data_IF_979995988755
#
_entry.id   IF_979995988755
#
_cell.length_a   1.000
_cell.length_b   1.000
_cell.length_c   1.000
_cell.angle_alpha   90.00
_cell.angle_beta   90.00
_cell.angle_gamma   90.00
#
_symmetry.space_group_name_H-M   'P 1'
#
loop_
_entity.id
_entity.type
_entity.pdbx_description
1 polymer ?
#
# COMPACT_ATOMS: atom_id res chain seq x y z
N UNK A 1 -17.15 -11.06 51.87
CA UNK A 1 -16.85 -9.80 52.03
C UNK A 1 -16.17 -9.01 50.27
N UNK A 2 -16.91 -8.62 49.54
CA UNK A 2 -16.29 -7.38 48.29
C UNK A 2 -15.87 -6.54 48.80
N UNK A 3 -15.18 -5.73 48.00
CA UNK A 3 -14.74 -4.22 48.28
C UNK A 3 -14.96 -3.82 47.11
N UNK A 4 -15.80 -2.42 47.11
CA UNK A 4 -16.17 -1.49 46.43
C UNK A 4 -14.87 -1.13 44.99
N UNK A 5 -15.05 -1.35 43.94
CA UNK A 5 -13.79 -0.74 42.93
C UNK A 5 -13.46 0.20 42.78
N UNK A 6 -14.71 1.56 43.60
CA UNK A 6 -14.64 3.16 43.77
C UNK A 6 -13.71 3.48 44.97
N UNK A 7 -14.42 3.51 45.74
CA UNK A 7 -14.46 3.69 47.20
C UNK A 7 -13.64 3.09 48.29
N UNK A 8 -12.54 1.84 47.46
CA UNK A 8 -11.98 0.89 48.63
C UNK A 8 -13.42 0.38 49.74
N UNK A 9 -14.48 0.33 49.92
CA UNK A 9 -15.33 0.31 51.14
C UNK A 9 -15.60 -1.09 50.86
N UNK A 10 -16.27 -1.93 52.38
CA UNK A 10 -16.83 -3.11 51.97
C UNK A 10 -17.70 -3.25 50.91
N UNK A 11 -18.41 -4.54 50.31
CA UNK A 11 -19.97 -4.55 49.57
C UNK A 11 -20.03 -5.94 49.99
N UNK A 12 -21.42 -5.84 49.32
CA UNK A 12 -22.20 -7.05 49.46
C UNK A 12 -21.54 -8.43 48.76
N UNK A 13 -21.80 -9.65 49.12
CA UNK A 13 -21.18 -10.99 48.24
C UNK A 13 -20.74 -10.89 47.02
N UNK A 14 -22.10 -10.36 46.01
CA UNK A 14 -22.22 -10.72 45.11
C UNK A 14 -22.08 -8.77 44.03
N UNK A 15 -21.52 -8.33 45.20
CA UNK A 15 -21.50 -6.70 44.01
C UNK A 15 -20.18 -6.32 44.23
N UNK A 16 -20.00 -5.61 43.29
CA UNK A 16 -18.44 -5.14 42.90
C UNK A 16 -18.27 -3.58 43.06
N UNK A 17 -19.46 -2.61 43.06
CA UNK A 17 -19.33 -1.61 43.98
C UNK A 17 -20.65 -1.34 44.55
N UNK A 18 -20.32 -0.07 45.10
CA UNK A 18 -21.97 0.95 45.71
C UNK A 18 -22.63 1.06 44.54
N UNK A 19 -23.76 1.47 44.46
CA UNK A 19 -24.67 2.20 43.76
C UNK A 19 -24.41 3.04 43.67
N UNK A 20 -24.02 4.10 44.61
CA UNK A 20 -23.93 5.51 44.24
C UNK A 20 -22.71 5.88 44.25
N UNK A 21 -21.53 5.07 44.05
CA UNK A 21 -20.34 5.38 43.68
C UNK A 21 -20.34 4.81 41.96
N UNK A 22 -20.54 4.29 41.66
CA UNK A 22 -21.60 3.54 40.23
C UNK A 22 -21.88 5.10 38.95
N UNK A 23 -23.15 5.34 40.09
CA UNK A 23 -23.76 6.40 39.62
C UNK A 23 -22.96 7.49 39.43
N UNK A 24 -22.36 7.91 40.51
CA UNK A 24 -21.70 9.18 40.61
C UNK A 24 -20.24 9.08 39.30
N UNK A 25 -19.69 7.97 39.48
CA UNK A 25 -18.61 7.33 38.24
C UNK A 25 -19.24 7.76 37.01
N UNK A 26 -19.91 7.02 36.48
CA UNK A 26 -20.71 7.21 35.36
C UNK A 26 -21.37 8.29 35.15
N UNK A 27 -21.52 9.35 35.66
CA UNK A 27 -22.04 10.77 35.79
C UNK A 27 -21.07 11.51 35.51
N UNK A 28 -19.90 11.66 36.33
CA UNK A 28 -18.69 12.09 35.82
C UNK A 28 -18.08 11.72 34.46
N UNK A 29 -17.71 10.39 34.03
CA UNK A 29 -17.78 9.93 32.78
C UNK A 29 -18.54 10.78 31.63
N UNK A 30 -20.06 10.94 31.79
CA UNK A 30 -20.66 11.62 30.78
C UNK A 30 -20.45 13.03 31.05
N UNK A 31 -19.97 14.01 31.49
CA UNK A 31 -19.84 15.29 32.00
C UNK A 31 -18.47 15.38 31.10
N UNK A 32 -17.04 14.24 31.67
CA UNK A 32 -16.49 14.70 30.94
C UNK A 32 -16.60 14.38 29.32
N UNK A 33 -16.86 13.48 28.57
CA UNK A 33 -17.41 13.23 27.43
C UNK A 33 -18.15 14.34 26.73
N UNK A 34 -18.99 15.06 27.40
CA UNK A 34 -19.47 16.41 26.99
C UNK A 34 -18.85 17.24 26.99
N UNK A 35 -17.46 17.68 28.17
CA UNK A 35 -16.82 18.64 28.07
C UNK A 35 -15.36 18.41 26.68
N UNK A 36 -15.09 17.42 26.89
CA UNK A 36 -14.03 17.05 25.49
C UNK A 36 -14.62 17.41 24.31
N UNK A 37 -15.78 17.19 23.92
CA UNK A 37 -16.45 17.11 22.68
C UNK A 37 -16.29 18.45 22.72
N UNK A 38 -16.90 19.81 23.42
CA UNK A 38 -17.24 20.63 23.72
C UNK A 38 -15.86 21.84 23.57
N UNK A 39 -14.75 20.69 23.81
CA UNK A 39 -13.37 21.51 23.72
C UNK A 39 -13.20 21.61 22.11
N UNK A 40 -12.96 20.37 21.19
CA UNK A 40 -13.23 20.61 20.15
C UNK A 40 -13.75 21.06 19.09
N UNK A 41 -15.50 21.36 19.88
CA UNK A 41 -15.85 22.75 19.18
C UNK A 41 -15.74 24.13 19.61
N UNK A 42 -14.55 24.38 20.53
CA UNK A 42 -14.57 25.68 20.89
C UNK A 42 -14.79 26.13 21.67
N UNK A 43 -15.66 25.34 22.05
CA UNK A 43 -16.63 25.78 23.23
C UNK A 43 -16.06 26.22 24.67
N UNK A 44 -15.01 25.28 25.12
CA UNK A 44 -14.54 25.09 26.49
C UNK A 44 -12.74 25.48 26.11
N UNK A 45 -12.07 25.85 27.01
CA UNK A 45 -10.54 26.06 26.99
C UNK A 45 -10.02 24.54 27.61
N UNK A 46 -8.51 24.23 26.89
CA UNK A 46 -7.84 23.20 27.94
C UNK A 46 -7.67 23.43 29.34
N UNK A 47 -7.90 24.73 29.50
CA UNK A 47 -7.59 24.70 31.33
C UNK A 47 -8.68 23.94 32.06
N UNK A 48 -10.16 24.35 31.51
CA UNK A 48 -10.97 23.87 32.10
C UNK A 48 -11.62 22.66 31.82
N UNK A 49 -10.93 21.98 30.92
CA UNK A 49 -10.44 20.37 30.91
C UNK A 49 -9.53 19.64 31.68
N UNK A 50 -8.37 20.28 32.16
CA UNK A 50 -7.46 20.02 33.28
C UNK A 50 -8.27 20.17 34.60
N UNK A 51 -8.78 21.21 34.66
CA UNK A 51 -9.40 21.20 36.23
C UNK A 51 -10.39 20.49 36.64
N UNK A 52 -11.39 20.07 35.58
CA UNK A 52 -12.35 19.19 35.29
C UNK A 52 -11.92 17.80 35.62
N UNK A 53 -10.98 17.28 34.96
CA UNK A 53 -10.36 15.89 35.17
C UNK A 53 -9.28 15.85 36.87
N UNK A 54 -8.91 16.74 37.16
CA UNK A 54 -8.64 16.74 38.81
C UNK A 54 -9.36 16.87 39.79
N UNK A 55 -10.50 17.53 39.48
CA UNK A 55 -11.61 17.51 40.38
C UNK A 55 -12.44 16.10 40.25
N UNK A 56 -12.73 15.38 39.05
CA UNK A 56 -13.14 14.28 39.08
C UNK A 56 -12.50 13.00 39.43
N UNK A 57 -11.56 13.34 39.18
CA UNK A 57 -10.18 12.03 39.65
C UNK A 57 -10.34 11.90 41.38
N UNK A 58 -10.76 12.91 41.87
CA UNK A 58 -10.51 12.70 43.54
C UNK A 58 -11.43 12.44 43.89
N UNK A 59 -13.59 13.16 43.66
CA UNK A 59 -14.47 12.83 44.13
C UNK A 59 -15.14 12.41 43.35
N UNK A 60 -15.09 11.91 42.05
CA UNK A 60 -15.65 10.37 41.39
C UNK A 60 -15.22 9.48 40.86
N UNK A 61 -13.60 9.29 41.39
CA UNK A 61 -13.04 8.09 41.11
C UNK A 61 -12.76 7.87 39.36
N UNK A 62 -12.74 8.68 38.97
CA UNK A 62 -11.91 8.96 37.14
C UNK A 62 -10.55 7.89 36.84
N UNK A 63 -10.51 6.94 37.00
CA UNK A 63 -9.03 6.94 36.40
C UNK A 63 -8.23 7.10 35.12
N UNK A 64 -7.14 6.64 35.37
CA UNK A 64 -6.37 7.20 33.64
C UNK A 64 -7.34 6.74 32.54
N UNK A 65 -7.45 5.40 32.34
CA UNK A 65 -7.95 4.90 31.73
C UNK A 65 -9.20 5.23 31.20
N UNK A 66 -10.16 5.72 32.22
CA UNK A 66 -11.44 5.94 31.99
C UNK A 66 -11.04 7.82 30.99
N UNK A 67 -9.95 8.53 31.26
CA UNK A 67 -9.42 9.42 30.91
C UNK A 67 -9.12 9.19 29.37
N UNK A 68 -7.81 8.39 29.53
CA UNK A 68 -7.79 7.86 27.82
C UNK A 68 -8.73 7.18 26.95
N UNK A 69 -9.71 6.65 27.49
CA UNK A 69 -10.56 6.50 26.43
C UNK A 69 -11.50 7.20 26.37
N UNK A 70 -11.93 8.18 26.73
CA UNK A 70 -12.73 9.15 27.20
C UNK A 70 -12.51 9.96 26.08
N UNK A 71 -11.23 10.19 26.03
CA UNK A 71 -10.22 11.18 25.20
C UNK A 71 -10.26 10.64 23.65
N UNK A 72 -9.84 9.33 23.78
CA UNK A 72 -9.60 8.81 22.39
C UNK A 72 -11.06 8.64 21.68
N UNK A 73 -12.27 8.86 22.07
CA UNK A 73 -13.42 8.57 21.33
C UNK A 73 -13.73 10.09 21.15
N UNK A 74 -13.21 11.59 21.56
CA UNK A 74 -13.43 12.88 21.82
C UNK A 74 -12.72 13.03 20.21
N UNK A 75 -11.57 12.51 20.51
CA UNK A 75 -10.45 12.86 19.46
C UNK A 75 -10.75 11.69 18.31
N UNK A 76 -11.57 10.65 18.17
CA UNK A 76 -12.01 10.05 16.81
C UNK A 76 -13.07 11.19 16.38
N UNK A 77 -14.21 11.58 17.34
CA UNK A 77 -15.98 12.25 16.82
C UNK A 77 -14.56 13.86 15.99
N UNK A 78 -13.79 14.13 16.93
CA UNK A 78 -13.22 15.30 16.40
C UNK A 78 -12.77 15.15 14.58
N UNK A 79 -12.00 14.17 15.03
CA UNK A 79 -11.07 13.75 13.62
C UNK A 79 -12.66 13.79 12.43
N UNK A 80 -13.76 12.91 12.80
CA UNK A 80 -14.45 12.87 11.52
C UNK A 80 -14.94 13.93 11.05
N UNK A 81 -14.95 15.34 12.35
CA UNK A 81 -15.51 16.50 11.67
C UNK A 81 -15.06 17.14 10.79
N UNK A 82 -13.39 16.89 10.71
CA UNK A 82 -12.50 17.49 9.74
C UNK A 82 -13.06 17.30 8.22
N UNK A 83 -12.74 18.55 7.57
CA UNK A 83 -12.88 18.00 6.57
C UNK A 83 -11.17 19.38 5.58
N UNK A 84 -11.29 18.93 4.06
CA UNK A 84 -10.62 20.03 3.52
C UNK A 84 -10.90 20.99 3.21
N UNK A 85 -10.42 22.69 2.67
CA UNK A 85 -9.46 22.67 3.72
C UNK A 85 -9.02 22.55 5.11
N UNK A 86 -7.87 21.88 5.53
CA UNK A 86 -7.46 21.78 6.95
C UNK A 86 -7.16 22.87 7.62
N UNK A 87 -7.92 23.47 8.41
CA UNK A 87 -7.42 24.37 9.79
C UNK A 87 -5.86 24.31 10.20
N UNK A 88 -5.12 25.30 10.19
CA UNK A 88 -3.80 25.56 10.55
C UNK A 88 -3.60 25.02 12.38
N UNK A 89 -4.94 25.55 13.05
CA UNK A 89 -5.06 25.21 14.33
C UNK A 89 -5.00 23.95 14.96
N UNK A 90 -5.36 22.87 14.08
CA UNK A 90 -5.94 21.29 14.17
C UNK A 90 -5.04 20.65 15.39
N UNK A 91 -3.50 20.98 14.57
CA UNK A 91 -2.55 20.37 15.65
C UNK A 91 -1.94 20.73 16.74
N UNK A 92 -2.39 22.13 16.97
CA UNK A 92 -2.42 22.67 18.18
C UNK A 92 -3.64 22.39 19.21
N UNK A 93 -5.00 22.55 18.58
CA UNK A 93 -5.87 21.85 19.62
C UNK A 93 -5.76 20.28 19.63
N UNK A 94 -4.84 19.66 19.28
CA UNK A 94 -4.68 18.48 19.52
C UNK A 94 -3.77 18.44 20.51
N UNK A 95 -2.46 18.86 20.40
CA UNK A 95 -1.41 18.86 21.32
C UNK A 95 -2.21 19.06 22.52
N UNK A 96 -3.01 20.64 22.29
CA UNK A 96 -3.16 21.46 24.02
C UNK A 96 -4.20 20.15 24.69
N UNK A 97 -4.93 19.59 23.91
CA UNK A 97 -6.28 18.90 24.28
C UNK A 97 -5.10 17.36 24.75
N UNK A 98 -4.23 16.72 24.42
CA UNK A 98 -3.21 16.05 24.93
C UNK A 98 -2.77 16.30 26.08
N UNK A 99 -2.05 17.42 26.21
CA UNK A 99 -1.32 18.09 27.78
C UNK A 99 -2.87 18.65 28.29
N UNK A 100 -3.45 18.62 27.84
CA UNK A 100 -4.84 18.59 28.74
C UNK A 100 -5.09 17.95 29.87
N UNK A 101 -5.30 16.65 29.36
CA UNK A 101 -5.88 14.94 29.62
C UNK A 101 -4.38 14.72 30.68
N UNK A 102 -3.74 15.02 30.72
CA UNK A 102 -2.61 14.57 31.45
C UNK A 102 -1.98 13.05 31.10
N UNK A 103 -2.87 12.48 30.15
CA UNK A 103 -2.76 10.89 29.80
C UNK A 103 -1.32 10.67 28.63
N UNK A 104 -1.11 9.92 28.54
CA UNK A 104 0.40 9.36 27.64
C UNK A 104 -0.64 9.81 25.89
N UNK A 105 0.70 9.70 25.16
CA UNK A 105 0.40 9.69 23.59
C UNK A 105 -0.28 8.26 23.18
N UNK A 106 0.29 7.43 24.09
CA UNK A 106 -0.06 5.85 23.93
C UNK A 106 -1.22 5.26 23.98
N UNK A 107 -1.91 5.87 25.44
CA UNK A 107 -3.28 5.58 25.93
C UNK A 107 -4.42 6.35 25.22
N UNK A 108 -4.00 7.39 25.06
CA UNK A 108 -4.77 8.29 23.82
C UNK A 108 -5.15 7.22 22.51
N UNK A 109 -4.05 6.80 21.58
CA UNK A 109 -4.04 6.20 20.68
C UNK A 109 -4.32 4.91 20.78
N UNK A 110 -4.67 4.12 22.07
CA UNK A 110 -5.08 2.83 22.12
C UNK A 110 -5.80 2.29 21.25
N UNK A 111 -6.91 2.95 20.75
CA UNK A 111 -7.83 2.99 19.56
C UNK A 111 -7.30 3.39 18.20
N UNK A 112 -6.10 4.12 18.10
CA UNK A 112 -5.82 4.30 17.07
C UNK A 112 -6.30 6.30 16.57
N UNK A 113 -6.79 6.94 17.37
CA UNK A 113 -7.50 8.15 17.13
C UNK A 113 -6.50 9.61 17.04
N UNK A 114 -5.64 9.09 17.68
CA UNK A 114 -4.07 10.20 17.09
C UNK A 114 -3.98 10.08 15.50
N UNK A 115 -3.38 8.32 15.48
CA UNK A 115 -2.96 8.03 14.00
C UNK A 115 -4.26 8.31 12.85
N UNK A 116 -5.39 8.57 13.29
CA UNK A 116 -6.72 8.78 12.03
C UNK A 116 -6.73 10.01 12.15
N UNK A 117 -6.10 11.28 13.13
CA UNK A 117 -5.71 12.57 12.46
C UNK A 117 -4.89 12.52 11.76
N UNK A 118 -3.71 12.14 12.32
CA UNK A 118 -2.07 12.50 11.51
C UNK A 118 -2.42 11.47 10.34
N UNK A 119 -3.52 10.64 9.98
CA UNK A 119 -3.54 9.63 8.53
C UNK A 119 -4.34 10.85 7.79
N UNK A 120 -5.60 11.47 8.17
CA UNK A 120 -6.46 12.05 8.08
C UNK A 120 -6.20 13.23 6.92
N UNK A 121 -4.74 14.17 7.97
CA UNK A 121 -4.58 15.14 7.99
C UNK A 121 -3.21 15.08 6.24
N UNK A 122 -2.26 14.44 6.46
CA UNK A 122 -0.99 13.77 5.91
C UNK A 122 -1.86 13.31 4.33
N UNK A 123 -2.99 12.37 4.19
CA UNK A 123 -3.76 12.04 3.04
C UNK A 123 -4.05 13.26 2.47
N UNK A 124 -4.82 14.04 3.12
CA UNK A 124 -5.26 15.28 2.79
C UNK A 124 -4.30 16.20 2.07
N UNK A 125 -2.99 16.68 2.32
CA UNK A 125 -1.98 17.14 1.48
C UNK A 125 -1.47 16.46 0.64
N UNK A 126 -1.23 15.27 0.90
CA UNK A 126 -0.29 14.65 -0.13
C UNK A 126 -1.64 14.61 -1.84
N UNK A 127 -2.72 14.72 -1.19
CA UNK A 127 -4.22 14.49 -2.53
C UNK A 127 -3.96 15.80 -2.65
N UNK A 128 -3.59 17.18 -2.35
CA UNK A 128 -3.61 18.26 -2.60
C UNK A 128 -2.13 18.55 -3.68
N UNK A 129 -0.97 17.98 -3.50
CA UNK A 129 -0.10 17.42 -4.40
C UNK A 129 -0.29 17.04 -5.49
N UNK A 130 -1.15 15.81 -5.98
CA UNK A 130 -1.52 15.00 -6.64
C UNK A 130 -2.46 15.41 -7.55
N UNK A 131 -3.19 16.91 -7.20
CA UNK A 131 -4.31 17.42 -7.66
C UNK A 131 -3.96 19.05 -8.08
N UNK A 132 -2.57 19.60 -8.06
CA UNK A 132 -1.66 20.71 -8.17
C UNK A 132 -2.37 21.75 -7.17
N UNK A 133 -3.02 21.40 -6.45
CA UNK A 133 -3.18 22.38 -5.20
C UNK A 133 -2.08 22.80 -4.81
N UNK A 134 -0.74 22.16 -4.32
CA UNK A 134 -0.05 22.05 -3.39
C UNK A 134 1.47 21.75 -4.16
N UNK A 135 2.51 22.30 -3.85
CA UNK A 135 4.41 21.99 -4.45
C UNK A 135 4.11 20.56 -2.97
N UNK A 136 4.97 19.53 -4.09
CA UNK A 136 5.80 18.90 -3.43
C UNK A 136 6.26 18.77 -1.96
N UNK A 137 7.27 20.02 -2.27
CA UNK A 137 8.22 20.07 -0.66
C UNK A 137 7.21 20.91 0.33
N UNK A 138 5.86 21.30 -0.32
CA UNK A 138 4.95 22.01 0.92
C UNK A 138 4.23 20.94 1.33
N UNK A 139 3.46 20.16 0.75
CA UNK A 139 3.05 18.57 1.24
C UNK A 139 3.50 17.36 2.08
N UNK A 140 4.91 17.58 1.90
CA UNK A 140 6.05 16.35 2.47
C UNK A 140 6.75 17.78 3.92
N UNK A 141 7.06 18.74 3.67
CA UNK A 141 7.00 20.04 4.62
C UNK A 141 6.09 20.00 5.84
N UNK A 142 4.26 19.82 5.22
CA UNK A 142 2.97 19.43 6.59
C UNK A 142 3.00 18.18 7.00
N UNK A 143 3.07 17.53 6.34
CA UNK A 143 3.50 16.06 6.53
C UNK A 143 5.02 15.55 8.15
N UNK A 144 5.69 16.29 7.20
CA UNK A 144 6.72 16.44 8.60
C UNK A 144 6.30 17.00 10.08
N UNK A 145 5.75 18.44 9.99
CA UNK A 145 4.83 18.85 10.78
C UNK A 145 4.07 18.18 11.57
N UNK A 146 3.56 17.60 11.13
CA UNK A 146 2.16 16.44 11.52
C UNK A 146 3.12 15.08 12.50
N UNK A 147 4.05 14.48 11.79
CA UNK A 147 5.01 13.71 12.45
C UNK A 147 5.70 14.16 13.79
N UNK A 148 6.26 15.80 13.57
CA UNK A 148 6.87 16.30 14.95
C UNK A 148 5.73 16.17 16.02
N UNK A 149 4.17 16.42 15.69
CA UNK A 149 3.15 16.71 16.71
C UNK A 149 2.40 15.32 16.95
N UNK A 150 2.38 14.70 16.00
CA UNK A 150 1.79 13.20 16.08
C UNK A 150 2.53 12.28 16.04
N UNK A 151 3.36 12.01 17.06
CA UNK A 151 4.53 10.66 16.74
C UNK A 151 4.14 9.73 16.21
N UNK A 152 3.74 9.03 14.37
CA UNK A 152 3.10 7.93 14.53
C UNK A 152 4.35 7.17 13.80
N UNK A 153 4.07 5.84 14.08
CA UNK A 153 5.22 4.54 13.44
C UNK A 153 5.30 4.75 11.98
N UNK A 154 6.56 4.48 11.42
CA UNK A 154 7.39 4.58 10.31
C UNK A 154 6.25 3.42 9.25
N UNK A 155 5.97 1.87 10.21
CA UNK A 155 4.63 1.31 9.27
C UNK A 155 3.86 2.35 8.88
N UNK A 156 2.54 3.38 9.54
CA UNK A 156 1.54 3.92 9.61
C UNK A 156 2.63 5.23 8.13
N UNK A 157 3.23 5.77 8.39
CA UNK A 157 3.65 6.15 7.53
C UNK A 157 3.87 6.06 6.03
N UNK A 158 4.16 4.60 5.85
CA UNK A 158 4.68 4.26 4.67
C UNK A 158 3.14 3.61 4.06
N UNK A 159 2.13 3.14 4.70
CA UNK A 159 1.16 2.88 4.69
C UNK A 159 0.28 3.77 3.89
N UNK A 160 0.56 5.36 4.53
CA UNK A 160 -0.50 6.13 3.96
C UNK A 160 0.04 6.61 2.60
N UNK A 161 1.38 6.38 2.51
CA UNK A 161 2.26 6.83 1.29
C UNK A 161 2.18 5.80 0.01
N UNK A 162 1.90 5.01 0.01
CA UNK A 162 1.54 3.49 -0.68
C UNK A 162 -0.13 3.75 -1.02
N UNK A 163 -0.82 3.79 -0.01
CA UNK A 163 -2.20 4.13 -0.36
C UNK A 163 -2.35 5.39 -1.36
N UNK A 164 -2.11 6.58 -1.02
CA UNK A 164 -1.77 7.76 -1.78
C UNK A 164 -1.45 7.41 -2.97
N UNK A 165 -0.29 6.98 -3.05
CA UNK A 165 0.75 6.48 -4.39
C UNK A 165 -1.06 5.33 -5.24
N UNK A 166 -1.77 4.66 -4.81
CA UNK A 166 -2.11 3.75 -5.22
C UNK A 166 -3.19 4.64 -5.78
N UNK A 167 -4.02 5.67 -5.32
CA UNK A 167 -5.27 6.32 -5.15
C UNK A 167 -4.96 7.19 -6.72
N UNK A 168 -3.56 7.96 -6.94
CA UNK A 168 -3.04 8.87 -7.53
C UNK A 168 -3.00 8.13 -8.87
N UNK A 169 -2.22 6.72 -8.73
CA UNK A 169 -1.97 5.59 -10.33
C UNK A 169 -3.33 5.18 -10.77
N UNK A 170 -4.08 4.75 -9.95
CA UNK A 170 -6.00 4.64 -9.75
C UNK A 170 -6.46 5.69 -11.13
N UNK A 171 -6.35 7.34 -10.46
CA UNK A 171 -6.83 8.43 -11.03
C UNK A 171 -6.34 8.41 -12.26
N UNK A 172 -4.72 8.61 -12.27
CA UNK A 172 -4.19 9.01 -13.72
C UNK A 172 -4.41 8.28 -14.78
N UNK A 173 -4.90 6.91 -14.26
CA UNK A 173 -4.86 5.33 -15.52
C UNK A 173 -6.52 5.81 -15.90
N UNK A 174 -7.60 6.13 -15.62
CA UNK A 174 -8.99 6.02 -15.81
C UNK A 174 -9.21 6.33 -17.22
N UNK A 175 -8.12 6.96 -17.64
CA UNK A 175 -8.66 7.76 -19.15
C UNK A 175 -7.65 6.80 -20.31
N UNK A 176 -7.78 5.59 -19.36
CA UNK A 176 -6.24 4.86 -20.30
C UNK A 176 -4.99 5.39 -21.02
N UNK A 177 -4.61 6.58 -20.61
CA UNK A 177 -3.30 7.44 -20.88
C UNK A 177 -2.82 8.35 -20.03
N UNK A 178 -1.57 7.77 -19.72
CA UNK A 178 -0.51 8.78 -18.14
C UNK A 178 0.01 9.37 -18.97
N UNK A 179 -0.20 10.80 -18.90
CA UNK A 179 0.50 12.05 -19.56
C UNK A 179 1.88 11.89 -18.99
N UNK A 180 3.09 12.82 -19.69
CA UNK A 180 4.03 13.25 -18.90
C UNK A 180 4.34 14.30 -17.87
N UNK A 181 3.03 14.84 -17.32
CA UNK A 181 2.85 15.78 -16.15
C UNK A 181 2.69 14.57 -14.92
N UNK A 182 1.18 13.70 -15.19
CA UNK A 182 1.04 13.13 -14.31
C UNK A 182 1.71 11.74 -13.64
N UNK A 183 3.26 11.06 -14.79
CA UNK A 183 4.42 10.51 -14.53
C UNK A 183 5.23 11.42 -13.56
N UNK A 184 5.21 12.51 -13.90
CA UNK A 184 6.40 13.50 -13.23
C UNK A 184 6.26 13.69 -11.83
N UNK A 185 4.76 14.07 -11.29
CA UNK A 185 4.21 13.89 -10.15
C UNK A 185 4.39 12.56 -9.24
N UNK A 186 4.70 11.34 -10.17
CA UNK A 186 4.02 9.99 -9.45
C UNK A 186 6.16 9.80 -9.22
N UNK A 187 6.98 10.10 -10.49
CA UNK A 187 8.20 9.56 -10.12
C UNK A 187 9.09 10.99 -9.14
N UNK A 188 8.69 12.25 -8.57
CA UNK A 188 8.98 13.09 -7.63
C UNK A 188 8.61 12.65 -6.31
N UNK A 189 6.97 12.32 -6.52
CA UNK A 189 6.47 11.53 -5.14
C UNK A 189 6.82 10.06 -4.68
N UNK A 190 7.15 9.35 -5.40
CA UNK A 190 7.93 8.38 -5.21
C UNK A 190 9.51 8.40 -4.41
N UNK A 191 9.64 9.09 -5.27
CA UNK A 191 11.75 9.67 -4.73
C UNK A 191 11.31 10.15 -3.33
N UNK A 192 10.39 10.98 -3.21
CA UNK A 192 10.45 12.20 -2.24
C UNK A 192 10.00 10.95 -0.79
N UNK A 193 9.04 10.23 -1.17
CA UNK A 193 8.89 9.05 -0.22
C UNK A 193 9.41 7.69 -0.03
N UNK A 194 10.63 7.49 -0.84
CA UNK A 194 11.73 6.91 -0.99
C UNK A 194 10.74 5.07 -1.00
N UNK A 195 10.27 5.40 -1.90
CA UNK A 195 9.24 4.07 -2.65
C UNK A 195 10.27 3.20 -3.69
N UNK A 196 10.24 2.38 -3.74
CA UNK A 196 11.02 1.68 -4.88
C UNK A 196 9.78 1.11 -5.52
N UNK A 197 9.35 1.60 -6.85
CA UNK A 197 8.16 0.64 -7.50
C UNK A 197 8.79 -0.37 -8.52
N UNK A 198 9.96 -0.80 -8.51
CA UNK A 198 10.57 -2.25 -8.32
C UNK A 198 10.44 -2.96 -7.69
N UNK A 199 10.64 -2.93 -6.37
CA UNK A 199 10.21 -3.52 -4.71
C UNK A 199 9.01 -3.42 -4.16
N UNK A 200 7.92 -3.39 -5.06
CA UNK A 200 6.21 -3.45 -4.21
C UNK A 200 6.22 -4.73 -3.32
N UNK A 201 5.14 -4.05 -1.99
CA UNK A 201 5.25 -4.97 -1.51
C UNK A 201 3.72 -6.50 -1.93
N UNK A 202 3.47 -7.39 -1.51
CA UNK A 202 2.84 -8.56 -2.16
C UNK A 202 1.66 -8.08 -3.06
N UNK A 203 1.07 -6.63 -1.48
CA UNK A 203 -0.74 -6.86 -2.13
C UNK A 203 -0.44 -5.71 -3.47
N UNK A 204 0.40 -4.95 -3.58
CA UNK A 204 -0.06 -3.99 -4.91
C UNK A 204 1.32 -4.68 -6.14
N UNK A 205 1.70 -5.48 -6.23
CA UNK A 205 2.08 -6.52 -7.60
C UNK A 205 1.16 -6.27 -8.59
N UNK A 206 0.04 -6.26 -8.54
CA UNK A 206 -1.04 -6.18 -9.21
C UNK A 206 -1.84 -5.34 -9.72
N UNK A 207 -1.58 -4.15 -8.91
CA UNK A 207 -1.89 -3.19 -8.49
C UNK A 207 -2.09 -2.16 -9.95
N UNK A 208 -1.92 -0.97 -10.35
CA UNK A 208 -2.18 0.10 -11.10
C UNK A 208 -0.32 0.75 -10.27
N UNK A 209 -0.19 0.71 -9.54
CA UNK A 209 1.55 1.20 -8.74
C UNK A 209 2.28 0.55 -9.43
N UNK A 210 1.88 -1.03 -9.62
CA UNK A 210 2.60 -2.32 -10.31
C UNK A 210 3.40 -2.01 -12.11
N UNK A 211 1.85 -1.33 -12.66
CA UNK A 211 1.90 -1.05 -14.31
C UNK A 211 2.57 0.53 -14.56
N UNK A 212 2.44 1.43 -13.41
CA UNK A 212 2.93 2.63 -13.81
C UNK A 212 4.31 2.41 -13.65
N UNK A 213 4.68 1.55 -12.73
CA UNK A 213 6.25 0.94 -12.26
C UNK A 213 7.21 0.34 -13.54
N UNK A 214 6.06 -0.92 -14.20
CA UNK A 214 7.04 -1.42 -15.20
C UNK A 214 6.92 -0.83 -16.68
N UNK A 215 5.81 0.40 -16.79
CA UNK A 215 6.16 1.28 -18.00
C UNK A 215 6.92 2.36 -17.76
N UNK A 216 7.21 2.28 -16.57
CA UNK A 216 8.77 3.65 -15.96
C UNK A 216 9.98 3.15 -16.77
N UNK A 217 10.12 1.79 -16.07
CA UNK A 217 10.95 0.76 -16.96
C UNK A 217 11.40 0.62 -17.85
N UNK A 218 9.84 0.32 -19.11
CA UNK A 218 10.15 0.32 -20.34
C UNK A 218 10.83 1.63 -20.81
N UNK A 219 10.06 3.01 -20.32
CA UNK A 219 10.72 4.44 -20.90
C UNK A 219 11.87 4.02 -20.40
N UNK A 220 12.50 3.72 -19.85
CA UNK A 220 13.93 3.95 -19.39
C UNK A 220 14.66 3.43 -19.94
N UNK A 221 14.47 2.09 -20.50
CA UNK A 221 15.00 1.00 -21.17
C UNK A 221 14.80 1.54 -22.99
N UNK A 222 14.36 2.34 -23.25
CA UNK A 222 14.47 2.96 -24.31
C UNK A 222 15.11 4.44 -24.51
N UNK A 223 15.44 5.12 -23.38
CA UNK A 223 16.56 5.69 -23.39
C UNK A 223 17.75 5.26 -22.63
N UNK A 224 18.17 3.84 -22.81
CA UNK A 224 19.17 3.08 -23.08
C UNK A 224 19.55 2.95 -21.32
N UNK A 225 18.76 3.17 -20.18
CA UNK A 225 19.07 3.11 -18.87
C UNK A 225 18.31 1.69 -18.12
N UNK A 226 19.25 0.88 -18.16
CA UNK A 226 18.98 0.24 -17.09
C UNK A 226 18.16 -0.34 -16.15
N UNK A 227 17.23 -0.95 -15.24
CA UNK A 227 16.93 -0.97 -14.37
C UNK A 227 17.90 -1.87 -13.62
N UNK A 228 18.11 -0.80 -11.81
CA UNK A 228 19.04 -1.96 -10.95
C UNK A 228 17.89 -2.89 -10.30
N UNK A 229 17.81 -4.18 -10.48
CA UNK A 229 17.19 -4.95 -9.97
C UNK A 229 17.76 -5.98 -8.76
N UNK A 230 17.76 -5.39 -7.38
CA UNK A 230 18.44 -6.08 -6.21
C UNK A 230 17.96 -7.35 -6.49
N UNK A 231 18.07 -8.55 -7.02
CA UNK A 231 17.28 -9.88 -7.02
C UNK A 231 18.59 -10.42 -6.70
N UNK A 232 18.31 -11.07 -5.14
CA UNK A 232 19.05 -12.25 -4.49
C UNK A 232 18.48 -13.28 -5.09
N UNK A 233 19.18 -13.95 -6.47
CA UNK A 233 18.98 -15.18 -7.21
C UNK A 233 20.42 -15.80 -7.01
N UNK A 234 20.35 -17.37 -6.94
CA UNK A 234 21.20 -18.20 -6.71
C UNK A 234 21.85 -18.80 -8.44
N UNK A 235 21.61 -17.69 -9.38
CA UNK A 235 22.53 -17.76 -10.66
C UNK A 235 23.47 -17.04 -10.86
N UNK A 236 23.70 -17.59 -11.57
CA UNK A 236 25.42 -17.01 -12.37
C UNK A 236 25.13 -16.72 -13.62
N UNK A 237 25.26 -15.35 -13.23
CA UNK A 237 25.22 -14.56 -15.13
C UNK A 237 26.63 -13.96 -15.44
N UNK A 238 26.43 -14.40 -17.31
CA UNK A 238 27.35 -14.20 -17.96
C UNK A 238 27.66 -13.08 -17.78
N UNK A 239 28.90 -12.55 -18.71
CA UNK A 239 29.89 -11.48 -18.54
C UNK A 239 29.29 -10.24 -19.64
N UNK A 240 28.84 -9.21 -18.78
CA UNK A 240 27.69 -8.05 -18.98
C UNK A 240 26.18 -8.69 -19.83
N UNK A 241 25.84 -9.16 -18.56
CA UNK A 241 24.57 -9.90 -18.35
C UNK A 241 23.99 -8.98 -17.53
N UNK A 242 22.75 -8.53 -17.31
CA UNK A 242 22.35 -7.73 -16.40
C UNK A 242 20.66 -7.89 -16.58
N UNK A 243 20.15 -8.07 -15.26
CA UNK A 243 18.98 -8.32 -14.75
C UNK A 243 18.55 -7.07 -15.07
N UNK A 244 16.97 -7.11 -15.97
CA UNK A 244 16.04 -6.56 -16.21
C UNK A 244 14.80 -6.11 -15.62
N UNK A 245 14.31 -7.64 -15.21
CA UNK A 245 12.99 -8.05 -14.26
C UNK A 245 13.18 -9.15 -13.76
N UNK A 246 12.40 -9.61 -12.77
CA UNK A 246 12.00 -11.11 -12.27
C UNK A 246 10.75 -11.27 -11.96
N UNK A 247 10.05 -11.97 -12.23
CA UNK A 247 8.88 -12.79 -11.95
C UNK A 247 9.09 -13.90 -10.49
N UNK A 248 8.28 -13.64 -9.28
CA UNK A 248 8.34 -15.34 -8.80
C UNK A 248 7.22 -15.82 -8.37
N UNK A 249 7.28 -17.06 -7.98
CA UNK A 249 6.04 -17.46 -8.33
C UNK A 249 5.45 -18.22 -9.39
N UNK A 250 6.25 -18.26 -10.65
CA UNK A 250 5.55 -18.28 -11.59
C UNK A 250 5.91 -20.13 -12.29
N UNK A 251 4.70 -20.39 -12.33
CA UNK A 251 4.49 -22.14 -12.66
C UNK A 251 5.44 -22.21 -14.42
N UNK A 252 5.89 -22.76 -14.55
CA UNK A 252 6.90 -23.32 -15.83
C UNK A 252 6.35 -24.77 -16.27
N UNK A 253 5.89 -24.67 -17.19
CA UNK A 253 5.16 -26.17 -17.99
C UNK A 253 5.78 -26.19 -19.47
N UNK A 254 6.13 -27.69 -19.47
CA UNK A 254 6.75 -27.94 -20.74
C UNK A 254 5.67 -29.44 -21.55
N UNK A 255 5.64 -28.94 -22.86
CA UNK A 255 4.60 -29.89 -23.94
C UNK A 255 5.10 -31.40 -23.77
N UNK A 256 4.12 -32.60 -23.34
CA UNK A 256 4.36 -33.56 -23.99
C UNK A 256 3.33 -33.47 -24.97
N UNK A 257 3.49 -34.18 -26.07
CA UNK A 257 3.02 -34.18 -27.17
C UNK A 257 1.70 -35.52 -26.81
N UNK A 258 0.35 -34.98 -26.66
CA UNK A 258 -0.64 -35.67 -25.83
C UNK A 258 -1.51 -34.52 -26.93
N UNK A 259 -2.73 -34.74 -27.87
CA UNK A 259 -3.59 -33.86 -28.24
C UNK A 259 -4.22 -32.93 -27.64
N UNK A 260 -4.54 -31.82 -27.43
CA UNK A 260 -5.97 -31.51 -27.63
C UNK A 260 -5.95 -29.95 -27.75
N UNK A 261 -6.64 -29.08 -27.46
CA UNK A 261 -7.61 -27.25 -27.78
C UNK A 261 -7.44 -26.07 -27.86
N UNK A 262 -7.64 -25.27 -29.31
CA UNK A 262 -7.46 -23.87 -29.35
C UNK A 262 -8.67 -22.55 -28.90
N UNK A 263 -8.77 -21.95 -28.73
CA UNK A 263 -9.20 -20.70 -28.06
C UNK A 263 -8.79 -19.14 -28.72
N UNK A 264 -10.09 -18.43 -28.46
CA UNK A 264 -9.95 -17.17 -29.40
C UNK A 264 -10.07 -15.80 -27.80
N UNK A 265 -8.68 -14.93 -27.98
CA UNK A 265 -9.02 -13.84 -27.55
C UNK A 265 -9.60 -12.36 -27.68
N UNK A 266 -9.95 -11.61 -26.54
CA UNK A 266 -10.84 -10.54 -26.56
C UNK A 266 -10.14 -9.05 -25.57
N UNK A 267 -9.65 -7.86 -25.95
CA UNK A 267 -9.53 -7.14 -24.94
C UNK A 267 -9.45 -5.80 -24.82
N UNK A 268 -9.04 -4.85 -24.22
CA UNK A 268 -9.02 -3.18 -24.92
C UNK A 268 -7.21 -3.12 -24.46
N UNK A 269 -6.95 -1.63 -24.77
CA UNK A 269 -5.76 -1.13 -24.99
C UNK A 269 -5.49 0.43 -24.56
N UNK A 270 -4.29 0.47 -24.04
CA UNK A 270 -4.38 2.03 -23.99
C UNK A 270 -3.07 2.42 -24.01
N UNK A 271 -2.81 3.88 -24.02
CA UNK A 271 -1.43 4.16 -24.22
C UNK A 271 -0.85 4.92 -23.28
N UNK A 272 -0.05 4.24 -22.44
CA UNK A 272 0.96 4.52 -21.45
C UNK A 272 1.99 5.76 -21.76
N UNK A 273 2.86 5.31 -22.80
CA UNK A 273 3.99 6.61 -23.44
C UNK A 273 3.63 6.25 -25.04
N UNK A 274 4.57 7.50 -25.43
CA UNK A 274 4.91 7.36 -26.73
C UNK A 274 5.54 5.99 -27.23
N UNK A 275 5.18 5.01 -28.12
CA UNK A 275 5.62 3.94 -28.49
C UNK A 275 4.65 2.39 -27.40
N UNK A 276 4.58 3.13 -26.16
CA UNK A 276 4.07 1.68 -25.30
C UNK A 276 2.53 1.62 -24.99
N UNK A 277 1.96 0.40 -25.63
CA UNK A 277 0.45 0.66 -25.50
C UNK A 277 0.18 -0.72 -24.64
N UNK A 278 -0.76 -0.49 -23.34
CA UNK A 278 -1.07 -1.47 -22.78
C UNK A 278 -2.40 -2.18 -23.23
N UNK A 279 -2.31 -4.07 -23.13
CA UNK A 279 -3.57 -4.34 -23.77
C UNK A 279 -4.10 -5.62 -22.63
N UNK A 280 -5.81 -5.50 -22.65
CA UNK A 280 -5.46 -6.27 -21.73
C UNK A 280 -6.40 -7.54 -22.53
N UNK A 281 -6.74 -8.96 -22.44
CA UNK A 281 -7.24 -9.59 -23.08
C UNK A 281 -7.55 -10.74 -22.39
N UNK A 282 -8.83 -11.32 -23.01
CA UNK A 282 -9.34 -12.81 -22.32
C UNK A 282 -9.29 -13.40 -23.51
N UNK A 283 -9.59 -14.78 -22.81
CA UNK A 283 -9.25 -15.70 -23.20
C UNK A 283 -10.69 -16.59 -23.56
N UNK A 284 -10.82 -17.42 -24.64
CA UNK A 284 -12.03 -18.11 -24.85
C UNK A 284 -11.42 -19.32 -26.24
N UNK A 285 -11.38 -20.83 -25.70
CA UNK A 285 -10.79 -21.85 -25.87
C UNK A 285 -11.82 -22.89 -26.86
N UNK A 286 -11.49 -23.37 -27.98
CA UNK A 286 -12.14 -25.15 -28.47
C UNK A 286 -11.02 -25.65 -28.83
N UNK A 287 -11.37 -27.34 -28.74
CA UNK A 287 -10.52 -28.27 -28.58
C UNK A 287 -9.87 -28.63 -30.04
N UNK A 288 -8.60 -29.26 -29.91
CA UNK A 288 -7.99 -30.24 -30.80
C UNK A 288 -6.69 -30.93 -30.00
N UNK A 289 -6.12 -31.73 -31.02
CA UNK A 289 -5.29 -32.89 -30.03
C UNK A 289 -4.17 -33.00 -29.53
N UNK A 290 -3.94 -33.69 -28.91
CA UNK A 290 -3.02 -33.40 -27.76
C UNK A 290 -1.59 -33.01 -27.84
N UNK A 291 -1.34 -32.23 -26.81
CA UNK A 291 -0.38 -32.04 -25.82
C UNK A 291 -0.34 -32.14 -24.48
N UNK A 292 -0.01 -32.35 -23.73
CA UNK A 292 -0.08 -32.29 -22.60
C UNK A 292 0.66 -31.73 -21.44
N UNK A 293 0.14 -30.51 -21.12
CA UNK A 293 1.34 -29.56 -20.40
C UNK A 293 1.64 -30.47 -19.05
N UNK A 294 2.83 -30.37 -18.73
CA UNK A 294 3.49 -31.07 -18.19
C UNK A 294 4.38 -29.73 -16.73
N UNK A 295 3.65 -29.58 -15.28
CA UNK A 295 4.30 -28.36 -14.59
C UNK A 295 5.89 -29.21 -14.34
N UNK A 296 6.32 -28.26 -14.59
CA UNK A 296 7.80 -28.66 -14.41
C UNK A 296 8.75 -28.22 -13.03
N UNK A 297 7.88 -27.34 -12.71
CA UNK A 297 8.25 -26.37 -10.87
C UNK A 297 7.34 -25.41 -11.21
N UNK A 298 7.74 -24.14 -9.69
CA UNK A 298 7.62 -23.30 -9.38
C UNK A 298 8.63 -22.54 -9.45
N UNK A 299 8.91 -21.53 -9.93
CA UNK A 299 10.10 -20.53 -8.97
C UNK A 299 10.07 -19.53 -9.71
N UNK A 300 11.51 -18.09 -10.53
CA UNK A 300 11.61 -17.05 -10.36
C UNK A 300 11.68 -17.38 -12.16
N UNK A 301 11.24 -16.43 -13.09
CA UNK A 301 11.36 -16.01 -14.77
C UNK A 301 12.31 -14.82 -14.40
N UNK A 302 13.55 -14.67 -14.51
CA UNK A 302 14.09 -13.55 -14.75
C UNK A 302 14.77 -13.19 -16.38
N UNK A 303 14.36 -12.00 -16.84
CA UNK A 303 14.19 -11.47 -17.46
C UNK A 303 15.78 -10.77 -17.89
N UNK A 304 16.63 -11.16 -18.15
CA UNK A 304 17.89 -10.48 -18.50
C UNK A 304 18.18 -9.57 -19.78
N UNK A 305 19.00 -8.98 -20.16
CA UNK A 305 19.84 -8.42 -21.53
C UNK A 305 20.29 -9.68 -22.51
N UNK A 306 20.10 -10.40 -22.50
CA UNK A 306 20.52 -11.73 -23.31
C UNK A 306 19.92 -13.41 -23.24
N UNK A 307 19.00 -13.33 -22.02
CA UNK A 307 18.51 -14.61 -21.98
C UNK A 307 16.95 -14.52 -20.85
N UNK A 308 16.18 -15.61 -21.38
CA UNK A 308 15.27 -15.18 -20.61
C UNK A 308 15.67 -16.53 -19.29
N UNK A 309 15.19 -16.47 -18.29
CA UNK A 309 15.85 -17.56 -17.51
C UNK A 309 14.94 -17.99 -16.34
N UNK A 310 14.35 -19.19 -16.20
CA UNK A 310 13.73 -19.80 -15.39
C UNK A 310 14.48 -20.32 -13.97
N UNK A 311 14.41 -20.17 -13.01
CA UNK A 311 14.96 -20.94 -11.76
C UNK A 311 13.96 -20.95 -11.12
N UNK A 312 13.95 -22.75 -10.47
CA UNK A 312 13.40 -23.60 -9.42
C UNK A 312 14.57 -24.38 -9.11
N UNK A 313 13.55 -24.84 -7.65
CA UNK A 313 14.68 -25.87 -7.38
C UNK A 313 14.01 -27.50 -7.90
N UNK A 314 13.10 -27.97 -8.55
CA UNK A 314 13.12 -29.04 -9.15
C UNK A 314 13.66 -28.32 -10.88
N UNK A 315 13.84 -27.05 -11.33
CA UNK A 315 14.43 -27.61 -12.88
C UNK A 315 14.69 -26.03 -12.99
N UNK A 316 16.10 -25.72 -14.17
CA UNK A 316 16.47 -24.45 -13.76
C UNK A 316 16.76 -24.52 -15.84
N UNK A 317 15.83 -23.16 -16.58
CA UNK A 317 15.63 -23.57 -17.66
C UNK A 317 16.91 -21.76 -18.44
N UNK A 318 17.60 -22.03 -19.07
CA UNK A 318 18.39 -21.20 -19.44
C UNK A 318 17.76 -20.50 -21.38
N UNK A 319 17.30 -19.79 -21.65
CA UNK A 319 16.74 -19.52 -23.23
C UNK A 319 17.49 -18.15 -23.59
N UNK A 320 18.66 -18.37 -24.90
CA UNK A 320 19.12 -17.24 -25.18
C UNK A 320 18.12 -16.33 -26.10
N UNK A 321 17.86 -15.45 -26.05
CA UNK A 321 16.62 -14.57 -27.24
C UNK A 321 17.03 -15.07 -28.59
N UNK A 322 18.67 -15.40 -29.06
CA UNK A 322 18.67 -15.77 -30.45
C UNK A 322 17.92 -17.34 -31.36
N UNK A 323 17.86 -17.85 -30.09
CA UNK A 323 17.20 -19.07 -30.17
C UNK A 323 15.48 -18.73 -29.90
N UNK A 324 14.61 -18.09 -29.76
CA UNK A 324 13.75 -17.72 -29.23
C UNK A 324 12.78 -17.33 -30.91
N UNK A 325 12.14 -18.24 -31.40
CA UNK A 325 11.56 -18.11 -33.16
C UNK A 325 10.35 -17.41 -33.08
N UNK A 326 9.62 -17.52 -32.14
CA UNK A 326 8.50 -16.74 -30.86
C UNK A 326 7.87 -16.99 -29.85
N UNK A 327 7.25 -16.04 -29.38
CA UNK A 327 5.91 -15.62 -28.10
C UNK A 327 4.88 -15.45 -28.37
N UNK A 328 4.10 -16.24 -27.72
CA UNK A 328 2.54 -16.54 -28.06
C UNK A 328 2.16 -15.53 -26.36
N UNK A 329 1.50 -14.34 -25.84
CA UNK A 329 0.73 -13.83 -24.90
C UNK A 329 -0.27 -15.02 -24.53
N UNK A 330 -0.58 -15.25 -22.80
CA UNK A 330 -1.46 -15.41 -22.70
C UNK A 330 -2.10 -14.53 -21.64
N UNK A 331 -3.20 -14.52 -20.68
CA UNK A 331 -3.49 -13.62 -19.76
C UNK A 331 -2.65 -13.40 -18.73
N UNK A 332 -2.56 -14.51 -18.49
CA UNK A 332 -1.63 -14.74 -17.14
C UNK A 332 -0.05 -15.72 -17.52
N UNK A 333 0.34 -14.82 -18.50
CA UNK A 333 1.56 -15.34 -18.66
C UNK A 333 1.98 -15.64 -19.88
N UNK A 334 3.21 -16.32 -20.68
CA UNK A 334 3.70 -16.46 -22.16
C UNK A 334 4.02 -17.95 -22.32
N UNK A 335 3.73 -18.17 -23.52
CA UNK A 335 4.32 -19.60 -24.93
C UNK A 335 5.59 -18.98 -25.10
N UNK A 336 7.28 -19.76 -24.78
CA UNK A 336 8.18 -19.22 -25.35
C UNK A 336 8.59 -20.94 -26.90
N UNK A 337 8.12 -20.55 -27.95
CA UNK A 337 8.91 -21.42 -29.08
C UNK A 337 10.57 -21.20 -29.71
N UNK A 338 10.85 -22.32 -29.51
CA UNK A 338 12.41 -22.22 -29.28
C UNK A 338 13.08 -23.07 -31.21
N UNK A 339 13.59 -22.27 -31.71
CA UNK A 339 14.33 -22.96 -32.47
C UNK A 339 14.85 -24.42 -32.31
N UNK A 340 14.74 -25.29 -33.66
CA UNK A 340 15.30 -26.84 -33.79
C UNK A 340 14.70 -27.48 -32.21
N UNK A 341 13.45 -27.07 -31.79
CA UNK A 341 12.53 -27.89 -30.42
C UNK A 341 11.64 -27.68 -30.78
N UNK A 342 10.37 -28.73 -30.80
CA UNK A 342 9.23 -29.38 -31.18
C UNK A 342 8.31 -28.83 -29.29
N UNK A 343 9.37 -28.90 -28.33
CA UNK A 343 8.62 -28.46 -27.10
C UNK A 343 8.49 -27.18 -26.65
N UNK A 344 7.64 -26.80 -26.38
CA UNK A 344 6.61 -25.46 -26.32
C UNK A 344 7.34 -25.24 -24.39
N UNK A 345 7.70 -23.78 -24.27
CA UNK A 345 8.01 -23.78 -22.72
C UNK A 345 6.83 -22.58 -22.38
N UNK A 346 6.03 -22.96 -21.85
CA UNK A 346 4.77 -21.81 -21.23
C UNK A 346 5.37 -21.58 -19.57
N UNK A 347 5.15 -20.26 -19.48
CA UNK A 347 5.41 -19.87 -17.91
C UNK A 347 4.01 -18.74 -17.47
N UNK A 348 3.80 -19.19 -16.26
CA UNK A 348 2.40 -18.72 -16.02
C UNK A 348 2.08 -17.88 -14.90
N UNK A 349 1.78 -17.35 -14.05
CA UNK A 349 1.42 -16.32 -12.79
C UNK A 349 2.04 -14.91 -12.66
N UNK A 350 2.07 -14.14 -13.96
CA UNK A 350 2.26 -13.17 -14.26
C UNK A 350 1.10 -12.63 -15.62
N UNK A 351 0.97 -11.48 -15.26
CA UNK A 351 0.51 -10.07 -17.03
C UNK A 351 1.52 -9.87 -17.82
N UNK A 352 0.96 -10.88 -19.25
CA UNK A 352 1.89 -11.04 -20.72
C UNK A 352 2.58 -9.78 -20.99
N UNK A 353 1.56 -8.41 -20.61
CA UNK A 353 1.84 -7.25 -21.43
C UNK A 353 2.96 -6.82 -21.07
N UNK A 354 4.11 -6.92 -19.81
CA UNK A 354 4.95 -5.83 -19.67
C UNK A 354 6.19 -6.79 -20.06
N UNK A 355 5.96 -8.21 -19.62
CA UNK A 355 7.68 -9.42 -20.44
C UNK A 355 7.22 -8.56 -22.06
N UNK A 356 6.38 -9.00 -22.60
CA UNK A 356 6.12 -9.00 -24.04
C UNK A 356 6.74 -7.24 -24.64
N UNK A 357 6.45 -6.59 -24.03
CA UNK A 357 7.45 -5.19 -24.03
C UNK A 357 8.54 -5.03 -24.08
N UNK A 358 8.91 -6.01 -22.69
CA UNK A 358 10.17 -5.99 -22.39
C UNK A 358 11.16 -6.95 -23.96
N UNK A 359 10.65 -7.94 -23.78
CA UNK A 359 11.22 -8.74 -24.94
C UNK A 359 11.57 -8.45 -26.25
N UNK A 360 10.49 -7.27 -26.45
CA UNK A 360 10.63 -6.70 -28.22
C UNK A 360 11.66 -5.62 -27.89
N UNK A 361 11.75 -5.00 -26.87
CA UNK A 361 12.89 -4.02 -26.54
C UNK A 361 14.48 -5.23 -26.54
N UNK A 362 14.66 -5.78 -25.88
CA UNK A 362 16.19 -6.97 -25.87
C UNK A 362 16.55 -7.45 -26.40
N UNK A 363 15.31 -7.68 -27.91
CA UNK A 363 15.52 -8.89 -28.70
C UNK A 363 16.50 -7.73 -29.81
N UNK A 364 15.83 -6.77 -29.87
CA UNK A 364 16.75 -5.52 -30.83
C UNK A 364 18.15 -5.18 -30.50
N UNK A 365 18.42 -5.49 -29.17
CA UNK A 365 19.62 -4.84 -28.96
C UNK A 365 20.62 -5.60 -28.68
#
# INVERSE_FOLDING_TARGET
>A
MGTCKYCGKSVGLFSSAHKECEERHEKACHEMSVAFTEYFRGMRAASSVSSMIQSKRSECYVSDDDIAQLGSDAINEYCQTLHRPFPASILGITRDFISATGASYSALNAKGSLDAIASKLMKGFIADFFTDVLPLDKAFSRCDRIKNALPISSSLENDIYMEMLEKACVNFMKDGVLTASEQQHIDDFVSRAGISLLNLPGKYQDSDIAKVGQAAVLRDLQNGVYPVCNVQLPIILGKNEHVLWAYNGVSMYMEKIERETIGRSGGFSFRVCKGVTYRVGQFKGHPIEHSRMNLEGNGALIVTNKNLIFYSQQKNNKVPYNKIVGITPYSDGIEVHKDGNARRLTFQGFDSWFIMNLLSMVGNI
#
